data_IF_306793923044
#
_entry.id   IF_306793923044
#
_cell.length_a   1.000
_cell.length_b   1.000
_cell.length_c   1.000
_cell.angle_alpha   90.00
_cell.angle_beta   90.00
_cell.angle_gamma   90.00
#
_symmetry.space_group_name_H-M   'P 1'
#
loop_
_entity.id
_entity.type
_entity.pdbx_description
1 polymer ?
#
# COMPACT_ATOMS: atom_id res chain seq x y z
N UNK A 1 -42.00 27.30 12.14
CA UNK A 1 -40.58 28.14 11.49
C UNK A 1 -39.48 27.49 12.04
N UNK A 2 -39.47 27.63 13.24
CA UNK A 2 -37.77 27.58 14.35
C UNK A 2 -37.84 25.74 14.62
N UNK A 3 -38.82 25.11 14.99
CA UNK A 3 -38.88 23.93 14.88
C UNK A 3 -38.79 22.81 13.13
N UNK A 4 -39.14 23.51 12.50
CA UNK A 4 -38.27 22.98 11.18
C UNK A 4 -36.77 22.84 11.24
N UNK A 5 -36.15 24.28 11.29
CA UNK A 5 -34.93 24.71 11.26
C UNK A 5 -34.12 23.76 12.20
N UNK A 6 -34.61 23.54 13.32
CA UNK A 6 -34.22 22.59 14.40
C UNK A 6 -33.66 21.27 13.70
N UNK A 7 -35.07 20.34 13.13
CA UNK A 7 -34.97 19.43 13.04
C UNK A 7 -34.17 19.40 11.43
N UNK A 8 -34.02 20.26 10.38
CA UNK A 8 -33.32 20.42 9.66
C UNK A 8 -31.55 20.36 9.76
N UNK A 9 -31.07 21.68 10.95
CA UNK A 9 -29.86 20.94 11.60
C UNK A 9 -29.20 19.82 11.80
N UNK A 10 -30.06 18.79 12.59
CA UNK A 10 -30.23 17.37 13.37
C UNK A 10 -30.40 16.53 11.92
N UNK A 11 -30.93 16.43 10.86
CA UNK A 11 -30.66 15.75 9.94
C UNK A 11 -29.25 16.21 8.68
N UNK A 12 -28.52 17.26 8.94
CA UNK A 12 -27.15 17.14 8.52
C UNK A 12 -26.32 17.24 9.45
N UNK A 13 -26.50 17.06 10.49
CA UNK A 13 -25.61 17.06 11.40
C UNK A 13 -25.35 15.15 11.33
N UNK A 14 -26.79 14.44 11.23
CA UNK A 14 -26.43 13.27 11.06
C UNK A 14 -26.07 12.59 9.99
N UNK A 15 -26.38 13.36 9.19
CA UNK A 15 -26.01 13.01 7.42
C UNK A 15 -24.06 13.39 7.13
N UNK A 16 -23.89 14.36 7.90
CA UNK A 16 -22.47 14.68 7.96
C UNK A 16 -21.12 13.67 8.80
N UNK A 17 -21.84 13.41 9.60
CA UNK A 17 -21.41 12.27 10.76
C UNK A 17 -21.41 11.38 10.00
N UNK A 18 -22.34 10.65 9.59
CA UNK A 18 -22.25 9.49 8.72
C UNK A 18 -21.55 9.53 7.48
N UNK A 19 -20.67 10.63 6.83
CA UNK A 19 -19.78 10.69 6.04
C UNK A 19 -18.20 10.80 6.54
N UNK A 20 -18.10 11.01 7.59
CA UNK A 20 -16.93 10.88 8.94
C UNK A 20 -16.33 9.55 9.03
N UNK A 21 -17.85 8.48 9.37
CA UNK A 21 -17.33 7.68 9.74
C UNK A 21 -17.09 6.59 8.65
N UNK A 22 -17.51 6.57 7.52
CA UNK A 22 -17.16 6.20 6.12
C UNK A 22 -16.04 6.43 5.62
N UNK A 23 -15.29 7.62 6.27
CA UNK A 23 -13.56 7.75 5.69
C UNK A 23 -12.80 6.22 5.52
N UNK A 24 -13.06 5.59 4.76
CA UNK A 24 -12.06 5.01 4.58
C UNK A 24 -10.70 5.45 4.43
N UNK A 25 -9.31 5.15 5.02
CA UNK A 25 -8.39 5.61 4.79
C UNK A 25 -8.05 4.92 3.16
N UNK A 26 -7.54 6.22 2.18
CA UNK A 26 -6.94 6.05 1.27
C UNK A 26 -6.10 4.49 0.46
N UNK A 27 -6.89 4.22 -0.76
CA UNK A 27 -6.08 3.04 -0.49
C UNK A 27 -4.59 2.97 -0.61
N UNK A 28 -3.74 2.04 0.29
CA UNK A 28 -2.42 2.31 -0.43
C UNK A 28 -1.44 1.72 -1.48
N UNK A 29 -1.34 3.15 -2.53
CA UNK A 29 -0.70 2.62 -3.40
C UNK A 29 0.52 1.60 -3.59
N UNK A 30 0.68 0.68 -4.65
CA UNK A 30 2.08 -0.29 -5.15
C UNK A 30 2.16 0.11 -6.18
N UNK A 31 3.38 -0.21 -6.58
CA UNK A 31 4.23 -0.29 -8.08
C UNK A 31 4.92 -1.71 -7.76
N UNK A 32 4.54 -2.30 -8.69
CA UNK A 32 4.62 -3.59 -9.12
C UNK A 32 6.63 -3.22 -9.85
N UNK A 33 7.35 -4.46 -9.06
CA UNK A 33 8.70 -4.27 -9.51
C UNK A 33 9.44 -5.93 -10.02
N UNK A 34 9.61 -5.65 -11.17
CA UNK A 34 10.23 -7.30 -11.64
C UNK A 34 11.64 -7.41 -10.91
N UNK A 35 11.86 -9.03 -10.13
CA UNK A 35 12.72 -9.16 -9.50
C UNK A 35 13.31 -10.57 -10.04
N UNK A 36 14.67 -11.05 -10.95
CA UNK A 36 14.95 -12.26 -11.21
C UNK A 36 15.82 -13.12 -9.25
N UNK A 37 15.50 -14.01 -9.56
CA UNK A 37 16.15 -14.57 -8.03
C UNK A 37 17.23 -15.45 -8.70
N UNK A 38 18.21 -14.95 -8.12
CA UNK A 38 19.86 -15.55 -7.91
C UNK A 38 19.73 -16.53 -7.39
N UNK A 39 20.57 -16.97 -7.54
CA UNK A 39 21.74 -18.25 -6.40
C UNK A 39 21.91 -17.22 -4.88
N UNK A 40 21.91 -18.12 -4.30
CA UNK A 40 21.30 -17.25 -2.71
C UNK A 40 21.33 -16.36 -2.32
N UNK A 41 19.91 -15.96 -2.93
CA UNK A 41 18.35 -15.32 -2.74
C UNK A 41 17.91 -15.97 -2.37
N UNK A 42 17.16 -15.11 -0.63
CA UNK A 42 16.22 -15.73 -0.13
C UNK A 42 14.94 -14.61 -0.57
N UNK A 43 13.52 -14.96 -0.08
CA UNK A 43 12.87 -14.73 -0.04
C UNK A 43 12.60 -12.88 0.75
N UNK A 44 13.38 -13.48 2.18
CA UNK A 44 13.44 -12.53 3.04
C UNK A 44 14.37 -11.15 2.60
N UNK A 45 15.39 -11.61 2.12
CA UNK A 45 16.75 -10.50 1.69
C UNK A 45 16.37 -9.61 0.52
N UNK A 46 15.34 -10.37 -0.46
CA UNK A 46 14.54 -9.44 -1.30
C UNK A 46 13.76 -8.65 -0.89
N UNK A 47 13.13 -9.39 -0.04
CA UNK A 47 11.58 -8.35 0.79
C UNK A 47 12.12 -7.13 1.01
N UNK A 48 13.48 -7.05 1.93
CA UNK A 48 13.97 -5.98 3.00
C UNK A 48 14.78 -5.48 2.09
N UNK A 49 15.32 -5.59 0.97
CA UNK A 49 15.46 -4.48 0.57
C UNK A 49 15.09 -4.23 -0.80
N UNK A 50 13.55 -3.95 -0.31
CA UNK A 50 12.05 -3.03 -1.26
C UNK A 50 11.52 -2.68 0.39
N UNK A 51 11.69 -2.98 1.27
CA UNK A 51 11.11 -2.81 2.62
C UNK A 51 11.62 -1.05 2.77
N UNK A 52 10.42 -0.30 2.95
CA UNK A 52 10.60 1.62 3.98
C UNK A 52 10.61 1.28 5.18
N UNK A 53 11.49 2.15 5.59
CA UNK A 53 11.65 2.47 6.80
C UNK A 53 10.36 2.68 7.92
N UNK A 54 9.07 2.70 7.08
CA UNK A 54 8.17 2.58 7.85
C UNK A 54 7.06 1.41 7.72
N UNK A 55 7.39 -0.06 7.31
CA UNK A 55 6.90 -1.15 7.03
C UNK A 55 7.41 -2.37 7.33
N UNK A 56 7.19 -2.96 7.93
CA UNK A 56 7.58 -4.42 8.82
C UNK A 56 7.82 -5.27 7.09
N UNK A 57 9.01 -5.57 7.32
CA UNK A 57 9.63 -6.95 6.50
C UNK A 57 9.06 -8.23 6.02
N UNK A 58 7.97 -8.54 7.30
CA UNK A 58 7.32 -9.20 7.32
C UNK A 58 6.17 -9.06 6.05
N UNK A 59 5.37 -7.98 6.28
CA UNK A 59 4.41 -7.63 5.67
C UNK A 59 4.62 -7.84 4.17
N UNK A 60 6.00 -7.11 3.71
CA UNK A 60 6.48 -6.91 2.68
C UNK A 60 6.46 -8.29 1.81
N UNK A 61 7.21 -9.23 2.79
CA UNK A 61 7.00 -11.01 2.33
C UNK A 61 5.93 -11.29 2.43
N UNK A 62 5.15 -11.23 2.85
CA UNK A 62 3.42 -11.93 2.70
C UNK A 62 2.53 -11.19 1.41
N UNK A 63 3.57 -10.11 1.15
CA UNK A 63 2.49 -9.26 0.20
C UNK A 63 3.27 -9.94 -1.62
N UNK A 64 4.33 -9.96 -1.29
CA UNK A 64 5.18 -10.36 -2.55
C UNK A 64 5.13 -11.57 -2.77
N UNK A 65 4.35 -12.93 -1.28
CA UNK A 65 4.23 -14.69 -1.53
C UNK A 65 2.33 -14.27 -2.39
N UNK A 66 1.81 -13.35 -1.44
CA UNK A 66 0.73 -13.32 -2.24
C UNK A 66 0.25 -12.61 -3.44
N UNK A 67 1.52 -12.03 -4.07
CA UNK A 67 1.07 -11.40 -5.85
C UNK A 67 1.95 -12.36 -6.31
N UNK A 68 2.62 -13.28 -6.09
CA UNK A 68 3.62 -14.91 -6.99
C UNK A 68 2.71 -15.86 -6.97
N UNK A 69 1.52 -16.05 -5.73
CA UNK A 69 1.12 -17.54 -4.98
C UNK A 69 2.34 -18.71 -4.62
N UNK A 70 2.88 -17.22 -3.62
CA UNK A 70 4.05 -18.29 -3.00
C UNK A 70 3.58 -19.68 -2.23
N UNK A 71 4.23 -20.95 -2.12
CA UNK A 71 3.86 -21.27 -0.33
C UNK A 71 5.21 -21.01 0.28
N UNK A 72 5.00 -20.10 1.34
CA UNK A 72 6.01 -19.49 2.23
C UNK A 72 7.02 -21.23 2.70
N UNK A 73 6.61 -22.14 3.19
CA UNK A 73 7.13 -23.56 3.29
C UNK A 73 8.08 -23.66 2.33
N UNK A 74 7.75 -23.35 0.88
CA UNK A 74 8.58 -23.94 0.03
C UNK A 74 9.46 -22.46 -0.61
N UNK A 75 11.20 -22.82 -0.65
CA UNK A 75 11.97 -22.35 -1.09
C UNK A 75 12.06 -21.37 -2.44
N UNK A 76 12.41 -19.90 -2.75
CA UNK A 76 12.35 -20.02 -3.77
C UNK A 76 13.13 -20.62 -4.55
N UNK A 77 13.59 -20.15 -6.20
CA UNK A 77 14.22 -20.75 -7.34
C UNK A 77 14.80 -19.84 -7.72
N UNK A 78 16.41 -20.20 -8.16
CA UNK A 78 17.55 -19.00 -8.72
C UNK A 78 16.30 -19.13 -10.48
N UNK A 79 16.76 -18.04 -11.01
CA UNK A 79 16.15 -17.88 -12.24
C UNK A 79 14.29 -17.56 -11.84
N UNK A 80 13.59 -17.73 -10.95
CA UNK A 80 12.19 -17.32 -10.80
C UNK A 80 12.31 -15.52 -11.06
N UNK A 81 10.86 -15.42 -11.31
CA UNK A 81 10.68 -14.05 -11.37
C UNK A 81 9.79 -13.89 -10.88
N UNK A 82 9.62 -12.73 -9.96
CA UNK A 82 8.77 -12.49 -8.78
C UNK A 82 8.50 -10.64 -8.90
N UNK A 83 7.16 -11.13 -8.67
CA UNK A 83 6.81 -9.37 -9.18
C UNK A 83 6.55 -8.95 -7.54
N UNK A 84 7.02 -7.69 -7.12
CA UNK A 84 7.20 -7.07 -5.65
C UNK A 84 6.61 -5.60 -5.88
N UNK A 85 5.34 -5.90 -4.87
CA UNK A 85 4.64 -4.64 -4.82
C UNK A 85 5.52 -4.02 -3.71
N UNK A 86 6.11 -2.83 -4.21
CA UNK A 86 6.59 -1.78 -3.51
C UNK A 86 5.78 -0.44 -2.93
N UNK A 87 5.23 -0.37 -1.65
CA UNK A 87 4.34 0.74 -1.26
C UNK A 87 4.87 2.06 -2.43
N UNK A 88 4.28 3.17 -2.45
CA UNK A 88 3.97 4.26 -3.15
C UNK A 88 4.02 5.30 -1.76
N UNK A 89 5.10 5.89 -1.82
CA UNK A 89 5.15 7.23 -0.09
C UNK A 89 5.23 8.45 -0.77
N UNK A 90 4.33 9.00 -0.08
CA UNK A 90 4.05 10.94 -0.49
C UNK A 90 5.44 11.39 -1.08
N UNK A 91 6.49 11.61 -0.85
CA UNK A 91 7.90 11.96 -0.48
C UNK A 91 7.98 11.77 -2.29
N UNK A 92 8.27 10.81 -2.90
CA UNK A 92 8.35 9.98 -4.11
C UNK A 92 7.64 11.25 -5.08
N UNK A 93 6.18 11.53 -5.24
CA UNK A 93 5.38 11.92 -5.32
C UNK A 93 6.25 13.81 -5.92
N UNK A 94 6.24 14.49 -4.91
CA UNK A 94 6.67 15.59 -4.61
C UNK A 94 8.19 15.37 -5.16
N UNK A 95 8.96 14.72 -5.27
CA UNK A 95 10.59 14.88 -5.96
C UNK A 95 10.16 15.19 -7.89
N UNK A 96 9.57 14.14 -7.84
CA UNK A 96 8.95 13.43 -9.22
C UNK A 96 8.28 15.01 -9.83
N UNK A 97 7.30 15.48 -9.14
CA UNK A 97 6.66 16.64 -9.27
C UNK A 97 7.18 18.25 -9.63
N UNK A 98 8.66 18.23 -8.69
CA UNK A 98 9.39 19.41 -8.69
C UNK A 98 10.70 18.88 -9.73
N UNK A 99 11.01 18.05 -9.87
CA UNK A 99 11.70 17.26 -11.41
C UNK A 99 11.05 17.54 -12.88
N UNK A 100 10.03 17.55 -12.55
CA UNK A 100 8.84 17.70 -14.03
C UNK A 100 8.51 18.90 -14.37
N UNK A 101 8.89 20.12 -13.38
CA UNK A 101 8.86 21.38 -13.26
C UNK A 101 10.23 22.21 -13.96
N UNK A 102 11.08 20.83 -14.34
CA UNK A 102 12.24 22.43 -14.45
C UNK A 102 12.60 21.51 -15.81
#
# INVERSE_FOLDING_TARGET
>A
MKKLLLGLVLVLLGVSSYGVLQMEAAPTRYRNQQVVVFRGDSLWGIARRYTRPEEDVREVIDRIAKANHLDLRQAIQPGQKLTVPVKQGKQEKTEKMLASRS
#
